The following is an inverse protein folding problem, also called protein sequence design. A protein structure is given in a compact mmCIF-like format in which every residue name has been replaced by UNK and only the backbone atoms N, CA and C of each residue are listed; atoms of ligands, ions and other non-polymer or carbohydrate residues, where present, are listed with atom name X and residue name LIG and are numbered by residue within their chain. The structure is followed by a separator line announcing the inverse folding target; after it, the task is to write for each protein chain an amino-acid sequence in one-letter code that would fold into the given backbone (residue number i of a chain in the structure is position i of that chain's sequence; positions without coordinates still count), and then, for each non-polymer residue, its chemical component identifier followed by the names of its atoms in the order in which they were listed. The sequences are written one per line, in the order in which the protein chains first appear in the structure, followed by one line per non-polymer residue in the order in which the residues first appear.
data_IF_000654279789
#
_entry.id   IF_000654279789
#
_cell.length_a   1.000
_cell.length_b   1.000
_cell.length_c   1.000
_cell.angle_alpha   90.00
_cell.angle_beta   90.00
_cell.angle_gamma   90.00
#
_symmetry.space_group_name_H-M   'P 1'
#
loop_
_entity.id
_entity.type
_entity.pdbx_description
1 polymer ?
#
# COMPACT_ATOMS: atom_id res chain seq x y z
N UNK A 1 9.97 5.32 2.79
CA UNK A 1 10.59 4.32 3.62
C UNK A 1 12.16 4.74 3.95
N UNK A 2 12.56 3.90 2.70
CA UNK A 2 14.04 4.45 2.57
C UNK A 2 14.49 6.10 2.40
N UNK A 3 14.05 6.92 1.71
CA UNK A 3 13.68 8.44 2.45
C UNK A 3 14.13 8.61 3.44
N UNK A 4 12.96 8.16 4.30
CA UNK A 4 13.00 8.53 6.24
C UNK A 4 14.50 7.94 6.53
N UNK A 5 14.39 6.92 6.19
CA UNK A 5 15.72 5.91 6.80
C UNK A 5 16.80 6.72 6.62
N UNK A 6 17.10 7.24 5.50
CA UNK A 6 18.46 8.12 5.19
C UNK A 6 18.31 9.62 5.53
N UNK A 7 17.38 10.57 4.76
CA UNK A 7 17.80 11.63 5.72
C UNK A 7 16.92 12.16 6.76
N UNK A 8 16.10 11.22 7.45
CA UNK A 8 15.27 11.55 8.55
C UNK A 8 14.85 10.77 9.31
N UNK A 9 15.94 9.83 10.23
CA UNK A 9 15.98 8.83 11.25
C UNK A 9 15.56 9.13 12.09
N UNK A 10 14.93 10.01 12.55
CA UNK A 10 14.74 10.90 13.55
C UNK A 10 12.52 10.36 13.72
N UNK A 11 12.02 10.32 12.50
CA UNK A 11 10.83 10.34 11.81
C UNK A 11 10.60 8.55 12.06
N UNK A 12 11.38 8.12 11.76
CA UNK A 12 11.33 6.31 11.54
C UNK A 12 10.47 5.25 12.26
N UNK A 13 10.23 6.37 13.91
CA UNK A 13 9.62 5.56 14.85
C UNK A 13 8.00 6.10 14.42
N UNK A 14 8.12 6.96 13.61
CA UNK A 14 6.37 7.60 13.14
C UNK A 14 5.95 6.63 12.01
N UNK A 15 6.78 5.88 11.30
CA UNK A 15 6.40 5.36 10.14
C UNK A 15 5.62 4.31 10.62
N UNK A 16 4.23 3.93 9.93
CA UNK A 16 3.65 2.19 9.99
C UNK A 16 4.03 1.18 10.12
N UNK A 17 3.79 0.54 12.02
CA UNK A 17 4.40 -0.85 11.76
C UNK A 17 3.91 -1.59 10.60
N UNK A 18 2.49 -1.60 9.70
CA UNK A 18 2.15 -2.07 8.87
C UNK A 18 3.24 -2.23 7.50
N UNK A 19 3.33 -3.68 6.91
CA UNK A 19 3.64 -4.48 5.72
C UNK A 19 3.06 -3.27 4.95
N UNK A 20 3.90 -3.41 3.55
CA UNK A 20 2.93 -3.12 2.54
C UNK A 20 2.50 -4.16 1.97
N UNK A 21 1.40 -3.90 1.02
CA UNK A 21 0.32 -4.96 0.79
C UNK A 21 1.44 -6.20 0.13
N UNK A 22 2.04 -5.46 -0.76
CA UNK A 22 2.85 -6.65 -1.42
C UNK A 22 3.93 -7.56 -0.22
N UNK A 23 4.28 -6.99 0.71
CA UNK A 23 4.55 -7.98 1.62
C UNK A 23 4.11 -8.72 2.54
N UNK A 24 2.73 -8.41 2.80
CA UNK A 24 1.79 -8.60 3.85
C UNK A 24 1.13 -9.61 2.88
N UNK A 25 0.37 -9.75 1.56
CA UNK A 25 0.65 -10.68 0.12
C UNK A 25 1.36 -11.47 0.33
N UNK A 26 2.67 -11.61 0.42
CA UNK A 26 3.38 -12.82 0.39
C UNK A 26 3.72 -13.47 1.40
N UNK A 27 3.51 -12.85 2.13
CA UNK A 27 3.41 -13.46 3.85
C UNK A 27 2.09 -14.51 3.86
N UNK A 28 1.38 -14.00 3.60
CA UNK A 28 0.29 -14.43 3.79
C UNK A 28 -0.15 -15.31 2.41
N UNK A 29 -0.11 -15.13 1.13
CA UNK A 29 -0.02 -16.11 0.15
C UNK A 29 0.91 -17.70 0.61
N UNK A 30 2.40 -17.46 0.70
CA UNK A 30 2.79 -18.69 0.50
C UNK A 30 2.40 -19.47 2.41
N UNK A 31 2.05 -18.98 3.07
CA UNK A 31 1.42 -19.68 4.96
C UNK A 31 0.59 -20.48 4.31
N UNK A 32 -0.96 -19.74 3.56
CA UNK A 32 -2.21 -19.81 3.31
C UNK A 32 -2.29 -21.23 2.39
N UNK A 33 -1.21 -21.27 0.90
CA UNK A 33 -1.49 -21.64 -0.04
C UNK A 33 -0.46 -23.14 0.06
N UNK A 34 1.33 -23.22 1.09
CA UNK A 34 1.38 -24.28 1.63
C UNK A 34 0.51 -24.90 2.33
N UNK A 35 -0.11 -24.53 2.91
CA UNK A 35 -1.15 -25.33 3.97
C UNK A 35 -2.03 -26.26 3.03
N UNK A 36 -2.58 -25.20 2.20
CA UNK A 36 -4.02 -25.63 1.07
C UNK A 36 -3.25 -26.56 0.50
N UNK A 37 -2.05 -26.85 -0.30
CA UNK A 37 -1.76 -27.47 -1.91
C UNK A 37 -0.90 -29.04 -1.22
N UNK A 38 -0.90 -28.42 0.12
CA UNK A 38 0.24 -29.59 0.90
C UNK A 38 1.51 -29.36 0.13
N UNK A 39 1.88 -28.27 0.11
CA UNK A 39 3.69 -28.28 -0.77
C UNK A 39 4.17 -27.61 0.64
N UNK A 40 5.53 -27.40 0.30
CA UNK A 40 6.47 -26.51 1.23
C UNK A 40 6.18 -25.32 1.02
N UNK A 41 6.47 -23.99 1.98
CA UNK A 41 6.41 -22.54 1.51
C UNK A 41 7.60 -22.36 0.87
N UNK A 42 8.68 -23.52 0.91
CA UNK A 42 10.07 -22.75 -0.50
C UNK A 42 9.23 -23.41 -2.13
N UNK A 43 8.46 -24.03 -2.56
CA UNK A 43 8.01 -24.48 -3.70
C UNK A 43 6.93 -23.63 -3.98
N UNK A 44 6.69 -22.54 -3.17
CA UNK A 44 5.47 -21.60 -3.78
C UNK A 44 6.64 -20.59 -4.24
N UNK A 45 6.16 -19.92 -5.11
CA UNK A 45 6.97 -18.57 -5.89
C UNK A 45 6.09 -17.67 -5.57
N UNK A 46 6.50 -16.48 -5.11
CA UNK A 46 5.19 -15.56 -5.38
C UNK A 46 6.17 -14.15 -6.29
N UNK A 47 5.23 -13.95 -7.34
CA UNK A 47 5.81 -12.94 -8.13
C UNK A 47 4.59 -11.73 -8.29
N UNK A 48 5.13 -10.40 -8.21
CA UNK A 48 4.74 -9.62 -7.75
C UNK A 48 4.40 -8.44 -9.07
N UNK A 49 3.39 -8.24 -9.28
CA UNK A 49 3.20 -7.31 -10.58
C UNK A 49 3.19 -5.40 -9.89
N UNK A 50 4.50 -4.36 -10.25
CA UNK A 50 3.86 -3.42 -9.77
C UNK A 50 4.59 -2.46 -10.72
N UNK A 51 3.74 -1.35 -10.42
CA UNK A 51 4.08 0.20 -11.10
C UNK A 51 5.21 0.67 -10.97
N UNK A 52 5.92 -0.11 -9.77
CA UNK A 52 7.20 1.24 -9.32
C UNK A 52 8.59 -0.03 -9.33
N UNK A 53 9.58 0.85 -9.55
CA UNK A 53 11.15 -0.02 -9.11
C UNK A 53 11.39 -0.26 -7.72
N UNK A 54 10.80 0.79 -7.22
CA UNK A 54 11.18 0.71 -5.54
C UNK A 54 10.90 -0.52 -4.51
N UNK A 55 9.60 -1.18 -5.43
CA UNK A 55 9.36 -2.66 -4.58
C UNK A 55 9.81 -3.93 -4.93
N UNK A 56 10.88 -3.87 -6.27
CA UNK A 56 11.96 -4.86 -6.15
C UNK A 56 13.01 -4.61 -5.11
N UNK A 57 13.35 -3.28 -4.77
CA UNK A 57 14.70 -3.29 -3.68
C UNK A 57 13.87 -3.59 -2.37
N UNK A 58 12.56 -3.43 -2.16
CA UNK A 58 11.80 -3.72 -0.65
C UNK A 58 11.54 -5.10 -0.82
N UNK A 59 11.14 -5.95 -1.52
CA UNK A 59 11.18 -7.78 -1.96
C UNK A 59 12.86 -8.14 -1.22
N UNK A 60 13.46 -7.39 -1.37
CA UNK A 60 15.22 -8.23 -0.82
C UNK A 60 15.23 -7.48 0.41
N UNK A 61 14.82 -6.68 0.98
CA UNK A 61 15.02 -6.79 2.40
C UNK A 61 14.54 -7.46 3.39
N UNK A 62 16.19 -7.64 4.37
CA UNK A 62 16.08 -8.97 4.91
C UNK A 62 14.80 -9.22 5.95
N UNK A 63 14.21 -7.92 6.31
CA UNK A 63 12.74 -8.86 7.35
C UNK A 63 11.73 -9.30 6.75
N UNK A 64 11.93 -9.38 5.60
CA UNK A 64 11.08 -9.50 4.76
C UNK A 64 11.19 -11.21 4.13
N UNK A 65 12.37 -12.04 4.94
CA UNK A 65 12.44 -13.09 5.07
C UNK A 65 12.21 -13.89 6.31
N UNK A 66 11.51 -15.11 6.21
CA UNK A 66 10.75 -16.33 7.37
C UNK A 66 12.25 -17.30 7.04
N UNK A 67 12.89 -18.19 7.88
CA UNK A 67 13.83 -19.14 7.41
C UNK A 67 14.17 -19.19 6.39
N UNK A 68 15.07 -18.20 5.93
CA UNK A 68 15.89 -18.10 4.26
C UNK A 68 14.79 -18.09 3.58
N UNK A 69 13.50 -18.22 3.72
CA UNK A 69 12.39 -17.64 2.56
C UNK A 69 11.82 -16.57 2.50
N UNK A 70 12.00 -16.04 1.37
CA UNK A 70 11.33 -14.25 1.00
C UNK A 70 10.07 -14.67 0.86
N UNK A 71 9.68 -13.42 1.10
CA UNK A 71 8.15 -13.66 0.99
C UNK A 71 7.46 -13.15 0.05
N UNK A 72 8.21 -12.75 -1.16
CA UNK A 72 8.11 -12.22 -2.24
C UNK A 72 9.03 -12.58 -2.97
N UNK A 73 9.16 -13.65 -4.02
CA UNK A 73 9.96 -14.07 -5.10
C UNK A 73 10.78 -13.20 -5.69
N UNK A 74 9.91 -12.65 -6.56
CA UNK A 74 10.31 -11.70 -7.81
C UNK A 74 9.21 -10.69 -7.63
N UNK A 75 10.01 -9.51 -8.60
CA UNK A 75 8.81 -8.75 -8.64
C UNK A 75 9.12 -8.10 -9.80
N UNK A 76 8.28 -8.02 -10.65
CA UNK A 76 8.23 -7.75 -12.25
C UNK A 76 7.51 -6.19 -12.26
N UNK A 77 7.79 -5.20 -13.34
CA UNK A 77 7.62 -4.12 -13.37
C UNK A 77 5.84 -4.07 -14.35
N UNK A 78 5.11 -3.10 -14.25
CA UNK A 78 3.76 -3.21 -15.70
C UNK A 78 4.65 -3.30 -17.17
N UNK A 79 5.74 -2.75 -16.99
CA UNK A 79 6.23 -2.83 -18.77
C UNK A 79 7.04 -4.31 -18.78
N UNK A 80 7.57 -4.79 -18.21
CA UNK A 80 8.16 -6.74 -17.77
C UNK A 80 7.43 -7.31 -18.19
N UNK A 81 6.19 -7.05 -17.51
CA UNK A 81 4.52 -7.97 -17.67
C UNK A 81 4.29 -7.73 -19.23
N UNK A 82 4.19 -6.31 -19.72
CA UNK A 82 3.90 -6.14 -21.25
C UNK A 82 4.81 -6.72 -21.89
N UNK A 83 5.98 -6.82 -21.99
CA UNK A 83 6.68 -7.22 -22.99
C UNK A 83 6.61 -9.03 -22.71
N UNK A 84 6.45 -9.49 -21.56
CA UNK A 84 6.44 -10.76 -21.32
C UNK A 84 4.86 -11.17 -22.07
N UNK A 85 3.88 -10.70 -22.11
CA UNK A 85 2.78 -11.08 -23.15
C UNK A 85 2.70 -10.73 -24.05
N UNK A 86 3.59 -10.06 -24.70
CA UNK A 86 4.46 -9.71 -26.27
C UNK A 86 4.93 -11.04 -26.64
N UNK A 87 5.78 -11.38 -26.22
CA UNK A 87 6.98 -12.27 -26.55
C UNK A 87 6.26 -13.79 -26.63
N UNK A 88 5.13 -13.83 -25.39
CA UNK A 88 4.26 -15.23 -25.36
C UNK A 88 3.44 -15.36 -26.60
N UNK A 89 3.17 -14.03 -27.33
CA UNK A 89 2.48 -14.28 -28.98
C UNK A 89 0.80 -14.00 -28.42
N UNK A 90 0.69 -13.27 -27.00
CA UNK A 90 -0.94 -13.36 -26.82
C UNK A 90 -1.43 -12.16 -27.30
N UNK A 91 -2.50 -12.00 -27.92
CA UNK A 91 -3.06 -10.88 -28.24
C UNK A 91 -4.39 -10.19 -26.78
N UNK A 92 -3.67 -8.99 -26.10
CA UNK A 92 -3.98 -9.40 -24.84
C UNK A 92 -5.56 -8.60 -24.95
N UNK A 93 -5.71 -8.03 -25.99
CA UNK A 93 -6.71 -7.10 -26.80
C UNK A 93 -7.90 -7.83 -26.84
N UNK A 94 -7.83 -9.47 -26.99
CA UNK A 94 -8.51 -10.03 -27.36
C UNK A 94 -8.94 -11.21 -26.29
N UNK A 95 -8.43 -10.52 -25.27
CA UNK A 95 -8.97 -11.88 -23.64
C UNK A 95 -9.82 -11.23 -23.17
N UNK A 96 -10.52 -12.01 -22.90
CA UNK A 96 -12.00 -11.61 -21.73
C UNK A 96 -11.49 -11.79 -20.67
N UNK A 97 -11.89 -10.89 -19.65
CA UNK A 97 -12.31 -10.60 -17.92
C UNK A 97 -12.40 -12.24 -17.75
N UNK A 98 -12.03 -12.35 -16.69
CA UNK A 98 -11.63 -13.72 -15.72
C UNK A 98 -11.63 -13.75 -14.61
N UNK A 99 -12.24 -13.95 -13.08
CA UNK A 99 -12.34 -13.96 -11.96
C UNK A 99 -10.87 -14.35 -11.80
N UNK A 100 -10.54 -13.99 -10.54
CA UNK A 100 -9.62 -14.11 -9.30
C UNK A 100 -9.62 -15.16 -8.93
N UNK A 101 -8.49 -16.16 -8.46
CA UNK A 101 -8.72 -17.32 -7.78
C UNK A 101 -8.89 -17.12 -6.25
N UNK A 102 -9.75 -18.22 -5.83
CA UNK A 102 -9.62 -18.00 -4.41
C UNK A 102 -8.41 -18.66 -3.80
N UNK A 103 -8.41 -18.07 -2.21
CA UNK A 103 -9.01 -17.22 -1.28
C UNK A 103 -8.58 -16.16 -1.66
N UNK A 104 -7.67 -15.58 -1.95
CA UNK A 104 -7.72 -13.85 -2.08
C UNK A 104 -8.15 -13.10 -3.42
N UNK A 105 -8.89 -13.47 -4.11
CA UNK A 105 -9.57 -13.00 -5.06
C UNK A 105 -10.87 -11.90 -5.24
N UNK A 106 -11.00 -12.00 -3.54
CA UNK A 106 -11.91 -10.75 -2.78
C UNK A 106 -11.26 -9.57 -3.26
N UNK A 107 -12.02 -8.84 -3.88
CA UNK A 107 -11.17 -7.10 -3.29
C UNK A 107 -12.18 -6.24 -2.89
N UNK A 108 -12.23 -5.46 -1.82
CA UNK A 108 -13.09 -4.08 -1.08
C UNK A 108 -13.01 -2.64 -2.38
N UNK A 109 -13.94 -2.26 -2.44
CA UNK A 109 -13.48 -0.72 -2.63
C UNK A 109 -12.51 0.05 -2.36
N UNK A 110 -12.11 -0.41 -1.40
CA UNK A 110 -11.09 0.49 -0.76
C UNK A 110 -9.51 0.18 -1.14
N UNK A 111 -9.55 -1.57 -1.16
CA UNK A 111 -8.22 -2.14 -1.80
C UNK A 111 -8.20 -1.95 -3.06
N UNK A 112 -8.89 -1.43 -3.76
CA UNK A 112 -8.60 -0.56 -4.96
C UNK A 112 -8.47 0.82 -5.49
N UNK A 113 -8.68 1.52 -4.47
CA UNK A 113 -8.50 3.26 -4.74
C UNK A 113 -7.26 2.82 -3.51
N UNK A 114 -6.41 2.13 -3.12
CA UNK A 114 -4.79 2.36 -3.09
C UNK A 114 -3.76 2.67 -3.69
N UNK A 115 -3.86 2.61 -5.14
CA UNK A 115 -3.38 3.32 -6.16
C UNK A 115 -3.05 4.62 -6.74
N UNK A 116 -4.03 5.32 -5.71
CA UNK A 116 -4.40 6.85 -6.36
C UNK A 116 -3.97 7.34 -4.60
N UNK A 117 -3.09 8.51 -5.17
CA UNK A 117 -2.71 10.17 -3.94
C UNK A 117 -4.16 9.73 -3.21
N UNK A 118 -4.25 9.61 -1.63
CA UNK A 118 -4.91 9.57 -1.17
C UNK A 118 -6.22 8.80 -0.86
N UNK A 119 -5.69 7.88 -1.38
CA UNK A 119 -6.54 6.41 -0.96
C UNK A 119 -6.87 5.77 0.18
N UNK A 120 -4.90 5.67 0.66
CA UNK A 120 -4.61 5.00 1.77
C UNK A 120 -5.28 6.07 2.63
N UNK A 121 -5.50 6.93 2.83
CA UNK A 121 -5.97 7.73 3.87
C UNK A 121 -7.34 7.86 3.61
N UNK A 122 -7.82 7.41 2.63
CA UNK A 122 -9.55 7.27 2.34
C UNK A 122 -10.02 5.98 3.34
N UNK A 123 -9.44 4.74 2.83
CA UNK A 123 -9.31 3.32 3.46
C UNK A 123 -9.32 3.56 4.84
N UNK A 124 -7.98 3.86 5.67
CA UNK A 124 -7.95 4.80 7.28
C UNK A 124 -9.03 5.12 7.71
N UNK A 125 -9.59 6.48 6.89
CA UNK A 125 -11.12 7.41 7.32
C UNK A 125 -12.05 6.20 7.74
N UNK A 126 -12.35 5.27 6.61
CA UNK A 126 -13.47 5.01 6.54
C UNK A 126 -13.23 3.67 7.60
N UNK A 127 -12.01 3.17 7.77
CA UNK A 127 -12.22 1.85 8.86
C UNK A 127 -12.07 2.87 10.74
N UNK A 128 -11.32 4.11 10.59
CA UNK A 128 -11.71 4.62 11.85
C UNK A 128 -13.23 4.82 12.32
N UNK A 129 -13.45 5.78 11.37
CA UNK A 129 -15.10 5.81 11.47
C UNK A 129 -16.35 4.95 11.78
N UNK A 130 -16.07 3.61 11.29
CA UNK A 130 -17.17 2.55 11.52
C UNK A 130 -16.47 2.10 13.26
N UNK A 131 -15.27 1.75 13.32
CA UNK A 131 -14.82 1.82 14.74
C UNK A 131 -15.01 3.02 15.62
N UNK A 132 -15.42 3.86 15.52
CA UNK A 132 -15.40 4.95 16.59
C UNK A 132 -16.70 5.49 16.81
N UNK A 133 -17.68 5.08 15.87
CA UNK A 133 -19.21 5.29 15.55
C UNK A 133 -20.27 4.15 16.01
N UNK A 134 -19.45 2.60 15.57
CA UNK A 134 -20.25 1.40 15.95
C UNK A 134 -20.97 1.51 14.70
N UNK A 135 -20.93 2.09 13.94
CA UNK A 135 -22.10 1.90 12.85
C UNK A 135 -21.07 1.27 11.76
N UNK A 136 -21.71 0.72 10.88
CA UNK A 136 -20.83 0.31 9.46
C UNK A 136 -21.99 0.57 8.60
N UNK A 137 -21.50 1.44 7.70
CA UNK A 137 -22.44 2.21 6.26
C UNK A 137 -21.80 1.53 5.07
N UNK A 138 -22.58 1.23 3.99
CA UNK A 138 -22.40 1.03 2.91
C UNK A 138 -21.04 2.08 2.29
N UNK A 139 -21.36 3.08 2.19
CA UNK A 139 -19.90 3.52 1.92
C UNK A 139 -19.56 5.36 2.61
N UNK A 140 -18.89 4.90 2.97
CA UNK A 140 -18.05 6.73 3.39
C UNK A 140 -17.03 7.05 2.49
N UNK A 141 -17.31 8.36 2.15
CA UNK A 141 -16.59 9.19 1.02
C UNK A 141 -16.37 10.29 1.65
N UNK A 142 -15.23 10.62 1.60
CA UNK A 142 -14.14 11.51 2.57
C UNK A 142 -13.84 11.99 0.66
N UNK A 143 -14.36 12.51 0.07
CA UNK A 143 -14.16 13.82 -1.16
C UNK A 143 -12.69 14.48 -0.87
N UNK A 144 -12.61 15.40 0.65
CA UNK A 144 -11.60 16.01 0.83
C UNK A 144 -10.33 15.19 0.57
N UNK A 145 -10.02 14.35 1.07
CA UNK A 145 -8.43 13.18 0.77
C UNK A 145 -8.36 13.59 -0.73
N UNK A 146 -9.27 13.10 -2.03
CA UNK A 146 -9.49 12.81 -3.05
C UNK A 146 -8.93 14.38 -3.83
N UNK A 147 -7.61 14.15 -4.93
CA UNK A 147 -7.26 15.38 -5.59
C UNK A 147 -5.89 14.79 -6.47
N UNK A 148 -5.34 15.55 -7.30
CA UNK A 148 -4.27 16.03 -8.17
C UNK A 148 -3.40 16.70 -7.31
N UNK A 149 -3.57 18.07 -6.38
CA UNK A 149 -2.97 18.46 -5.64
C UNK A 149 -1.57 17.86 -5.18
N UNK A 150 -0.39 18.22 -4.88
CA UNK A 150 0.77 18.06 -4.73
C UNK A 150 0.91 17.61 -3.12
N UNK A 151 0.11 18.63 -2.61
CA UNK A 151 0.13 18.49 -1.03
C UNK A 151 -1.28 19.25 -0.45
N UNK A 152 -1.89 18.09 0.35
CA UNK A 152 -3.49 18.43 0.87
C UNK A 152 -3.31 18.51 2.55
N UNK A 153 -4.40 19.05 3.17
CA UNK A 153 -3.90 19.23 4.59
C UNK A 153 -5.67 19.27 4.72
N UNK A 154 -5.95 18.32 5.40
CA UNK A 154 -7.50 17.88 5.61
C UNK A 154 -7.70 17.87 7.52
N UNK A 155 -9.05 18.68 7.83
CA UNK A 155 -9.02 18.41 9.43
C UNK A 155 -10.93 17.90 9.54
N UNK A 156 -10.69 16.74 9.41
CA UNK A 156 -11.97 16.24 9.81
C UNK A 156 -12.90 16.11 11.31
N UNK A 157 -13.74 16.10 11.57
CA UNK A 157 -14.77 16.10 13.00
C UNK A 157 -15.08 14.19 12.97
N UNK A 158 -14.20 13.50 13.83
CA UNK A 158 -14.75 12.00 13.93
C UNK A 158 -14.72 11.65 15.05
N UNK A 159 -16.53 11.40 15.24
CA UNK A 159 -16.94 11.14 16.70
C UNK A 159 -16.65 11.91 17.47
N UNK A 160 -16.85 13.38 17.15
CA UNK A 160 -16.77 14.25 18.41
C UNK A 160 -14.75 15.08 18.68
N UNK A 161 -14.22 14.04 17.66
CA UNK A 161 -12.99 14.25 17.83
C UNK A 161 -12.07 14.74 16.80
N UNK A 162 -11.38 16.26 16.33
CA UNK A 162 -10.49 16.26 15.58
C UNK A 162 -9.30 16.09 15.30
N UNK A 163 -9.31 15.49 13.77
CA UNK A 163 -8.71 14.51 12.98
C UNK A 163 -7.57 15.15 12.24
N UNK A 164 -6.62 15.25 12.22
CA UNK A 164 -5.65 16.23 11.33
C UNK A 164 -4.93 15.21 10.20
N UNK A 165 -4.98 15.30 9.23
CA UNK A 165 -4.72 14.37 7.98
C UNK A 165 -3.44 15.71 6.82
N UNK A 166 -2.70 15.08 6.24
CA UNK A 166 -1.78 15.44 5.38
C UNK A 166 -1.45 14.33 4.15
N UNK A 167 -1.99 14.76 3.22
CA UNK A 167 -1.31 13.56 2.29
C UNK A 167 -0.55 14.54 0.68
N UNK A 168 0.38 13.97 1.22
CA UNK A 168 1.83 14.34 0.19
C UNK A 168 2.00 13.49 -0.83
N UNK A 169 2.07 13.80 -2.23
CA UNK A 169 2.96 13.29 -3.24
C UNK A 169 4.34 13.72 -3.71
N UNK A 170 4.79 12.69 -3.85
CA UNK A 170 6.41 13.08 -3.75
C UNK A 170 7.23 13.62 -2.84
N UNK A 171 8.39 13.03 -3.52
CA UNK A 171 10.02 13.54 -2.28
C UNK A 171 10.02 14.68 -1.76
N UNK A 172 9.81 16.03 -2.69
CA UNK A 172 9.94 17.09 -2.16
C UNK A 172 9.02 17.72 -1.77
N UNK A 173 7.89 17.42 -1.58
CA UNK A 173 6.85 18.12 -0.92
C UNK A 173 6.72 16.98 0.44
N UNK A 174 6.94 15.76 0.61
CA UNK A 174 7.36 15.35 1.95
C UNK A 174 8.51 15.95 2.75
N UNK A 175 9.22 16.16 1.91
CA UNK A 175 10.56 17.15 2.66
C UNK A 175 10.36 17.90 3.22
N UNK A 176 9.56 18.97 2.46
CA UNK A 176 8.42 20.40 3.11
C UNK A 176 8.04 20.06 4.31
N UNK A 177 6.97 19.37 4.16
CA UNK A 177 6.03 18.82 5.19
C UNK A 177 7.00 18.70 6.38
N UNK A 178 7.87 17.55 6.29
CA UNK A 178 8.92 17.22 7.57
C UNK A 178 9.50 18.41 8.18
N UNK A 179 10.09 18.99 7.28
CA UNK A 179 10.90 20.60 7.88
C UNK A 179 9.82 21.67 8.40
N UNK A 180 8.59 21.35 8.25
CA UNK A 180 7.38 22.46 8.39
C UNK A 180 7.23 22.19 10.23
N UNK A 181 7.06 20.54 10.02
CA UNK A 181 6.63 19.43 11.23
C UNK A 181 7.83 19.33 12.57
N UNK A 182 8.97 19.67 11.99
CA UNK A 182 10.29 19.81 12.80
C UNK A 182 10.50 21.36 13.26
N UNK A 183 9.97 22.03 12.82
CA UNK A 183 9.90 23.48 12.81
C UNK A 183 8.82 23.99 13.81
N UNK A 184 8.06 22.88 14.34
CA UNK A 184 6.65 23.07 14.98
C UNK A 184 5.73 23.95 14.63
N UNK A 185 5.84 24.61 13.19
CA UNK A 185 4.40 25.21 12.42
C UNK A 185 3.36 24.65 12.20
N UNK A 186 3.26 23.02 11.73
CA UNK A 186 2.49 22.32 11.51
C UNK A 186 2.12 20.64 12.07
N UNK A 187 1.29 20.32 12.57
CA UNK A 187 1.08 19.08 13.24
C UNK A 187 -0.18 18.20 12.70
N UNK A 188 0.01 17.02 12.54
CA UNK A 188 -0.84 16.08 11.77
C UNK A 188 -1.05 14.75 12.77
N UNK A 189 -2.20 13.78 12.91
CA UNK A 189 -2.82 12.64 13.34
C UNK A 189 -1.79 11.66 12.23
N UNK A 190 -2.11 11.77 11.29
CA UNK A 190 -1.91 11.35 10.00
C UNK A 190 -1.25 11.60 8.57
N UNK A 191 -0.13 11.28 7.95
CA UNK A 191 0.57 11.57 6.79
C UNK A 191 0.53 10.53 5.65
N UNK A 192 0.03 10.63 4.89
CA UNK A 192 0.25 9.81 3.65
C UNK A 192 1.50 10.55 2.81
N UNK A 193 2.51 9.53 2.27
CA UNK A 193 3.72 9.95 1.56
C UNK A 193 3.60 8.82 0.01
#
# INVERSE_FOLDING_TARGET
VKFAEQYYPEFVQHLSTCRSPQQMFGALSKEILSAQLHVKREDIIVVSIMPCTAKKFEAKRPEFTRDGIKDVDFVLTTQELGRMIEEAGLRFRELGPESFNLPFGFKTGAGVIFGNSGGVSEAVLRYVTEKLTGEKRESYEFTSVRGENSSREVKLSLAGREISLAVVSGLGNARDLIERIKSGESHYDLIEV
#
